data_IF_960666189081
#
_entry.id   IF_960666189081
#
_cell.length_a   1.000
_cell.length_b   1.000
_cell.length_c   1.000
_cell.angle_alpha   90.00
_cell.angle_beta   90.00
_cell.angle_gamma   90.00
#
_symmetry.space_group_name_H-M   'P 1'
#
loop_
_entity.id
_entity.type
_entity.pdbx_description
1 polymer ?
#
# COMPACT_ATOMS: atom_id res chain seq x y z
N UNK A 1 33.30 -12.25 -5.62
CA UNK A 1 32.78 -12.46 -6.69
C UNK A 1 31.93 -11.15 -7.42
N UNK A 2 32.20 -10.41 -8.20
CA UNK A 2 31.75 -9.27 -8.53
C UNK A 2 30.41 -9.72 -9.17
N UNK A 3 28.84 -8.98 -8.96
CA UNK A 3 27.66 -9.17 -9.18
C UNK A 3 27.68 -8.72 -10.40
N UNK A 4 26.91 -9.42 -11.35
CA UNK A 4 26.80 -9.46 -13.09
C UNK A 4 26.10 -7.94 -13.08
N UNK A 5 27.04 -7.47 -13.43
CA UNK A 5 26.04 -5.93 -14.83
C UNK A 5 24.91 -6.56 -15.12
N UNK A 6 23.86 -5.98 -15.50
CA UNK A 6 22.42 -5.82 -16.45
C UNK A 6 22.38 -4.71 -16.82
N UNK A 7 22.70 -4.84 -18.13
CA UNK A 7 22.13 -3.54 -19.07
C UNK A 7 20.72 -3.22 -19.67
N UNK A 8 20.29 -2.07 -19.42
CA UNK A 8 18.70 -2.49 -19.56
C UNK A 8 18.56 -0.58 -20.67
N UNK A 9 17.68 -0.62 -21.48
CA UNK A 9 17.30 0.43 -22.11
C UNK A 9 16.32 1.52 -21.61
N UNK A 10 16.28 2.56 -21.83
CA UNK A 10 15.24 3.75 -21.30
C UNK A 10 14.03 3.28 -21.15
N UNK A 11 13.47 2.46 -22.42
CA UNK A 11 12.03 1.83 -21.63
C UNK A 11 11.75 0.99 -20.70
N UNK A 12 12.89 0.21 -20.76
CA UNK A 12 13.19 -1.04 -19.91
C UNK A 12 13.14 -0.28 -18.14
N UNK A 13 14.08 0.58 -18.08
CA UNK A 13 13.75 1.30 -17.23
C UNK A 13 12.72 1.88 -16.43
N UNK A 14 11.97 2.67 -17.84
CA UNK A 14 10.80 3.37 -17.03
C UNK A 14 9.84 2.37 -16.81
N UNK A 15 9.41 1.29 -17.27
CA UNK A 15 8.85 0.11 -16.43
C UNK A 15 8.87 -0.03 -14.76
N UNK A 16 9.95 0.61 -14.25
CA UNK A 16 10.68 0.82 -12.70
C UNK A 16 10.09 2.10 -12.46
N UNK A 17 9.49 3.07 -13.15
CA UNK A 17 9.51 4.11 -12.11
C UNK A 17 8.11 4.53 -12.09
N UNK A 18 7.75 5.00 -10.59
CA UNK A 18 6.47 5.75 -10.69
C UNK A 18 6.29 6.74 -10.25
N UNK A 19 5.65 7.57 -11.30
CA UNK A 19 5.49 8.83 -9.93
C UNK A 19 4.38 9.52 -9.47
N UNK A 20 4.23 9.79 -8.57
CA UNK A 20 3.24 10.18 -7.36
C UNK A 20 2.13 10.94 -8.74
N UNK A 21 2.02 11.73 -8.96
CA UNK A 21 1.50 12.18 -10.24
C UNK A 21 0.31 11.49 -10.93
N UNK A 22 1.37 10.53 -11.26
CA UNK A 22 0.59 9.81 -12.13
C UNK A 22 -0.16 8.51 -11.60
N UNK A 23 -0.26 8.59 -9.96
CA UNK A 23 -1.15 7.41 -9.74
C UNK A 23 -2.32 8.00 -9.36
N UNK A 24 -2.69 6.54 -9.67
CA UNK A 24 -4.95 6.89 -9.41
C UNK A 24 -5.13 6.28 -8.17
N UNK A 25 -5.88 7.58 -7.47
CA UNK A 25 -6.49 7.34 -5.96
C UNK A 25 -7.59 6.29 -6.28
N UNK A 26 -7.42 5.41 -5.23
CA UNK A 26 -9.45 4.60 -4.67
C UNK A 26 -9.71 4.78 -3.77
N UNK A 27 -11.02 4.51 -3.33
CA UNK A 27 -11.46 5.17 -1.79
C UNK A 27 -12.36 4.19 -1.06
N UNK A 28 -12.14 2.93 -2.23
CA UNK A 28 -12.71 1.83 -1.83
C UNK A 28 -12.38 0.82 -2.04
N UNK A 29 -13.08 -0.60 -1.71
CA UNK A 29 -12.51 -2.27 -2.02
C UNK A 29 -11.46 -2.62 -0.91
N UNK A 30 -11.62 -2.38 0.32
CA UNK A 30 -11.48 -2.91 1.89
C UNK A 30 -12.16 -2.86 2.35
N UNK A 31 -12.83 -3.70 3.29
CA UNK A 31 -14.28 -3.77 4.25
C UNK A 31 -14.63 -2.91 4.83
N UNK A 32 -13.35 -1.82 5.04
CA UNK A 32 -13.79 -0.90 6.54
C UNK A 32 -13.67 0.32 5.42
N UNK A 33 -14.08 0.29 3.69
CA UNK A 33 -13.89 1.93 3.28
C UNK A 33 -15.14 2.79 3.44
N UNK A 34 -16.28 2.15 3.53
CA UNK A 34 -17.21 2.59 3.72
C UNK A 34 -17.47 3.37 5.58
N UNK A 35 -16.67 3.37 6.09
CA UNK A 35 -17.23 3.14 7.89
C UNK A 35 -16.58 4.34 7.59
N UNK A 36 -17.35 5.71 8.16
CA UNK A 36 -16.82 7.53 8.29
C UNK A 36 -15.50 7.67 8.53
N UNK A 37 -15.39 7.25 9.61
CA UNK A 37 -13.86 7.08 10.25
C UNK A 37 -12.81 6.74 9.15
N UNK A 38 -12.78 5.99 8.41
CA UNK A 38 -11.82 5.17 7.63
C UNK A 38 -12.08 5.18 6.43
N UNK A 39 -12.60 6.50 6.02
CA UNK A 39 -12.59 6.75 4.54
C UNK A 39 -11.23 7.41 4.12
N UNK A 40 -10.46 7.05 3.50
CA UNK A 40 -9.11 7.44 2.97
C UNK A 40 -8.69 6.83 1.22
N UNK A 41 -7.88 7.54 0.28
CA UNK A 41 -7.81 7.29 -0.60
C UNK A 41 -6.76 6.41 -0.59
N UNK A 42 -6.47 5.25 -1.36
CA UNK A 42 -5.46 4.40 -1.68
C UNK A 42 -4.84 4.66 -2.90
N UNK A 43 -3.24 4.65 -3.02
CA UNK A 43 -2.83 4.63 -4.03
C UNK A 43 -1.50 3.21 -4.12
N UNK A 44 -1.50 2.85 -5.68
CA UNK A 44 -0.78 1.76 -5.92
C UNK A 44 0.42 1.94 -6.41
N UNK A 45 1.93 2.04 -6.02
CA UNK A 45 3.19 2.67 -6.67
C UNK A 45 3.79 0.86 -6.78
N UNK A 46 4.14 -0.06 -6.75
CA UNK A 46 4.28 -1.39 -6.67
C UNK A 46 3.98 -2.16 -6.07
N UNK A 47 3.31 -3.35 -6.93
CA UNK A 47 2.43 -4.77 -6.75
C UNK A 47 1.48 -4.14 -6.54
N UNK A 48 0.37 -4.87 -5.69
CA UNK A 48 0.62 -6.23 -5.03
C UNK A 48 -0.77 -6.82 -6.43
N UNK A 49 0.06 -7.80 -6.89
CA UNK A 49 -0.58 -8.63 -8.69
C UNK A 49 -0.45 -9.71 -7.65
N UNK A 50 -1.91 -10.76 -7.08
CA UNK A 50 -2.03 -11.72 -7.10
C UNK A 50 -1.04 -12.84 -7.54
N UNK A 51 -0.76 -14.10 -7.23
CA UNK A 51 -0.33 -15.22 -7.79
C UNK A 51 -0.85 -15.25 -8.96
N UNK A 52 -0.59 -15.81 -10.13
CA UNK A 52 -1.33 -16.36 -11.15
C UNK A 52 -2.30 -17.90 -10.98
N UNK A 53 -3.18 -17.80 -11.02
CA UNK A 53 -4.61 -18.86 -10.61
C UNK A 53 -4.77 -18.36 -8.82
N UNK A 54 -4.42 -17.07 -8.24
CA UNK A 54 -4.87 -17.58 -6.95
C UNK A 54 -5.42 -15.84 -6.92
N UNK A 55 -6.80 -15.28 -6.96
CA UNK A 55 -7.40 -14.66 -7.37
C UNK A 55 -8.88 -14.70 -6.86
N UNK A 56 -9.20 -13.35 -6.12
CA UNK A 56 -10.41 -12.88 -5.28
C UNK A 56 -10.41 -12.94 -3.75
N UNK A 57 -10.84 -13.90 -2.96
CA UNK A 57 -11.80 -13.79 -1.52
C UNK A 57 -10.65 -13.64 -0.74
N UNK A 58 -9.54 -14.89 -1.89
CA UNK A 58 -8.77 -15.67 -0.75
C UNK A 58 -7.17 -14.83 -0.71
N UNK A 59 -6.92 -13.77 -1.22
CA UNK A 59 -5.83 -12.78 -1.72
C UNK A 59 -6.14 -11.28 -1.23
N UNK A 60 -6.61 -10.69 -0.39
CA UNK A 60 -7.08 -9.57 -0.31
C UNK A 60 -5.89 -8.54 0.03
N UNK A 61 -5.75 -7.72 -1.17
CA UNK A 61 -4.38 -6.47 -1.42
C UNK A 61 -4.75 -5.36 -0.23
N UNK A 62 -3.47 -5.27 0.52
CA UNK A 62 -3.97 -3.90 1.57
C UNK A 62 -3.97 -2.27 0.98
N UNK A 63 -3.89 -2.43 -0.73
CA UNK A 63 -4.50 -0.97 -0.76
C UNK A 63 -6.06 -1.15 -1.87
N UNK A 64 -6.48 -2.72 -1.44
CA UNK A 64 -8.38 -2.68 -2.73
C UNK A 64 -7.71 -3.46 -3.54
N UNK A 65 -8.83 -4.01 -4.43
CA UNK A 65 -8.93 -4.69 -5.44
C UNK A 65 -8.43 -3.79 -6.66
N UNK A 66 -9.71 -2.50 -6.15
CA UNK A 66 -9.22 -1.02 -7.48
C UNK A 66 -7.72 -0.69 -7.28
N UNK A 67 -7.24 -0.37 -6.56
CA UNK A 67 -5.97 0.21 -6.38
C UNK A 67 -5.08 -0.99 -6.76
N UNK A 68 -5.02 -2.34 -6.49
CA UNK A 68 -4.30 -3.41 -7.05
C UNK A 68 -4.05 -3.58 -8.50
N UNK A 69 -5.34 -3.62 -8.95
CA UNK A 69 -5.51 -3.43 -10.60
C UNK A 69 -4.86 -2.21 -10.92
N UNK A 70 -4.32 -1.30 -10.33
CA UNK A 70 -3.81 -0.19 -11.35
C UNK A 70 -2.59 0.38 -10.48
N UNK A 71 -1.85 -0.85 -10.22
CA UNK A 71 -0.42 -0.66 -10.17
C UNK A 71 0.57 0.10 -11.13
N UNK A 72 1.16 1.15 -11.19
CA UNK A 72 2.37 1.64 -11.50
C UNK A 72 3.63 0.67 -12.00
N UNK A 73 3.84 -0.06 -11.07
CA UNK A 73 4.84 -1.05 -11.43
C UNK A 73 3.84 -2.36 -10.92
N UNK A 74 3.42 -3.18 -11.68
CA UNK A 74 2.48 -4.62 -11.85
C UNK A 74 3.63 -5.58 -11.69
N UNK A 75 3.85 -6.09 -10.30
CA UNK A 75 5.15 -7.23 -10.31
C UNK A 75 4.03 -7.76 -8.67
N UNK A 76 5.16 -8.76 -9.06
CA UNK A 76 4.94 -9.75 -7.85
C UNK A 76 6.37 -10.53 -7.27
N UNK A 77 6.63 -9.38 -6.41
CA UNK A 77 8.32 -9.26 -5.82
C UNK A 77 8.57 -9.57 -4.26
N UNK A 78 7.35 -9.49 -3.63
CA UNK A 78 7.47 -10.31 -2.66
C UNK A 78 6.92 -9.14 -1.54
N UNK A 79 6.68 -7.75 -1.68
CA UNK A 79 6.66 -6.50 -1.44
C UNK A 79 5.69 -5.85 -2.13
N UNK A 80 5.15 -4.90 -1.54
CA UNK A 80 4.32 -3.69 -2.19
C UNK A 80 4.32 -2.18 -2.04
N UNK A 81 4.17 -1.48 -2.61
CA UNK A 81 4.26 0.18 -1.83
C UNK A 81 3.07 0.66 -2.41
N UNK A 82 2.46 1.09 -1.46
CA UNK A 82 1.36 2.01 -1.59
C UNK A 82 1.39 3.40 -0.90
N UNK A 83 0.71 4.32 -1.16
CA UNK A 83 0.40 5.33 -0.17
C UNK A 83 -1.13 5.66 0.12
N UNK A 84 -1.50 6.66 1.53
CA UNK A 84 -2.72 6.57 1.73
C UNK A 84 -2.84 7.84 1.90
N UNK A 85 -3.82 8.42 1.57
CA UNK A 85 -4.35 10.01 1.59
C UNK A 85 -5.61 9.83 3.05
N UNK A 86 -5.74 10.64 3.73
CA UNK A 86 -6.85 10.61 4.47
C UNK A 86 -6.66 12.26 5.32
N UNK A 87 -8.26 12.36 5.47
CA UNK A 87 -8.56 13.65 6.37
C UNK A 87 -8.02 13.59 7.60
N UNK A 88 -7.57 14.91 8.25
CA UNK A 88 -7.49 14.29 9.62
C UNK A 88 -8.52 13.90 10.51
N UNK A 89 -8.50 13.11 11.62
CA UNK A 89 -9.31 11.98 11.98
C UNK A 89 -9.32 10.83 11.35
N UNK A 90 -9.09 10.43 10.39
CA UNK A 90 -9.79 9.44 9.17
C UNK A 90 -7.96 8.36 8.90
N UNK A 91 -8.29 7.21 9.26
CA UNK A 91 -7.31 5.94 8.98
C UNK A 91 -7.98 4.34 8.78
N UNK A 92 -7.12 4.03 8.47
CA UNK A 92 -7.67 2.40 8.50
C UNK A 92 -8.13 1.78 9.49
N UNK A 93 -9.36 1.35 9.91
CA UNK A 93 -9.84 0.42 11.08
C UNK A 93 -8.35 -0.19 11.59
N UNK A 94 -8.50 -0.44 13.16
CA UNK A 94 -7.45 -1.97 14.10
C UNK A 94 -8.03 -3.01 13.10
N UNK A 95 -6.37 -3.73 12.67
CA UNK A 95 -6.51 -4.86 12.46
C UNK A 95 -5.11 -5.10 12.53
N UNK A 96 -5.11 -6.85 12.29
CA UNK A 96 -3.38 -7.26 12.10
C UNK A 96 -3.18 -8.46 10.54
N UNK A 97 -2.04 -8.37 10.56
CA UNK A 97 -1.34 -8.65 9.13
C UNK A 97 -0.61 -10.16 9.53
N UNK A 98 -0.52 -10.96 8.40
CA UNK A 98 0.64 -12.17 8.62
C UNK A 98 1.97 -11.61 8.08
N UNK A 99 2.25 -10.19 7.25
CA UNK A 99 3.33 -9.69 7.01
C UNK A 99 3.68 -8.53 7.61
N UNK A 100 4.73 -8.22 7.22
CA UNK A 100 5.51 -6.99 7.93
C UNK A 100 4.79 -5.57 7.06
N UNK A 101 4.50 -4.21 8.01
CA UNK A 101 4.35 -3.18 7.40
C UNK A 101 5.02 -2.11 8.04
N UNK A 102 5.48 -1.04 6.90
CA UNK A 102 6.00 -0.01 7.14
C UNK A 102 5.49 1.02 6.99
N UNK A 103 5.71 2.18 7.98
CA UNK A 103 5.07 3.53 7.69
C UNK A 103 6.18 4.71 7.65
N UNK A 104 6.07 5.47 6.39
CA UNK A 104 6.36 6.47 6.25
C UNK A 104 5.70 7.64 5.66
N UNK A 105 5.62 8.46 7.00
CA UNK A 105 4.57 9.75 6.75
C UNK A 105 5.27 10.62 5.90
N UNK A 106 4.83 11.05 4.73
CA UNK A 106 5.32 11.95 3.93
C UNK A 106 4.89 13.48 3.63
N UNK A 107 3.83 13.66 4.56
CA UNK A 107 3.17 15.02 4.51
C UNK A 107 2.13 14.62 6.20
N UNK A 108 1.88 15.66 6.49
CA UNK A 108 1.09 15.78 7.69
C UNK A 108 1.57 14.95 8.93
N UNK A 109 0.86 15.28 9.84
CA UNK A 109 1.11 14.47 11.06
C UNK A 109 0.04 13.47 10.99
N UNK A 110 0.84 12.11 11.56
CA UNK A 110 -0.08 10.09 11.73
C UNK A 110 0.01 10.14 12.98
N UNK A 111 -1.14 9.30 13.54
CA UNK A 111 -0.65 8.44 14.61
C UNK A 111 -0.67 6.91 14.49
N UNK A 112 0.34 6.18 14.56
CA UNK A 112 0.43 4.79 14.34
C UNK A 112 0.06 4.53 15.19
N UNK A 113 -1.17 3.47 16.14
CA UNK A 113 -1.98 2.89 17.03
C UNK A 113 -1.50 1.30 17.09
N UNK A 114 -1.30 0.90 17.84
CA UNK A 114 -1.44 -1.08 17.98
C UNK A 114 -1.79 -1.71 19.37
N UNK A 115 -2.50 -2.58 19.25
CA UNK A 115 -2.75 -3.29 20.92
C UNK A 115 -1.71 -3.60 21.48
N UNK A 116 -1.48 -3.74 22.84
CA UNK A 116 -0.07 -4.04 23.35
C UNK A 116 -0.96 -5.08 24.57
N UNK A 117 -1.24 -5.92 25.09
CA UNK A 117 -1.83 -6.49 26.19
C UNK A 117 -3.15 -5.96 26.88
N UNK A 118 -3.99 -5.72 25.88
CA UNK A 118 -5.48 -5.40 26.04
C UNK A 118 -5.31 -3.44 26.28
N UNK A 119 -4.44 -3.14 25.81
CA UNK A 119 -4.41 -1.58 25.68
C UNK A 119 -3.90 -0.98 24.48
N UNK A 120 -4.21 0.06 24.24
CA UNK A 120 -3.86 0.35 23.04
C UNK A 120 -2.43 1.83 23.22
N UNK A 121 -1.62 1.56 22.51
CA UNK A 121 -0.31 2.13 22.64
C UNK A 121 0.21 2.95 20.82
N UNK A 122 0.30 3.93 21.04
CA UNK A 122 0.89 4.48 20.06
C UNK A 122 2.02 6.22 19.60
N UNK A 123 2.24 6.43 18.19
CA UNK A 123 3.25 7.21 18.58
C UNK A 123 2.37 8.10 17.30
N UNK A 124 2.85 9.62 17.62
CA UNK A 124 2.83 10.73 16.11
C UNK A 124 3.87 10.34 15.59
N UNK A 125 3.56 10.01 14.80
CA UNK A 125 5.09 10.40 13.47
C UNK A 125 4.56 11.38 12.64
N UNK A 126 5.49 12.51 11.82
CA UNK A 126 5.28 13.41 10.93
C UNK A 126 5.57 14.63 11.14
#
# INVERSE_FOLDING_TARGET
MAIPQIRVTREEMRKRVAYFKDLKGFDGGLPDSSYPSAVRKLYNAVGFQPPKGKGGAEVVSPVGAQAAANSAIPISEGFNLGFCEAKPGNGPMMHNHDTNETFMPLTGTWRCSWELDGKDEYFDVG
#
